data_IF_334924147141
#
_entry.id   IF_334924147141
#
_cell.length_a   1.000
_cell.length_b   1.000
_cell.length_c   1.000
_cell.angle_alpha   90.00
_cell.angle_beta   90.00
_cell.angle_gamma   90.00
#
_symmetry.space_group_name_H-M   'P 1'
#
loop_
_entity.id
_entity.type
_entity.pdbx_description
1 polymer ?
#
# COMPACT_ATOMS: atom_id res chain seq x y z
N UNK A 1 -20.42 -2.14 -13.62
CA UNK A 1 -19.47 -3.06 -14.02
C UNK A 1 -18.35 -2.56 -12.84
N UNK A 2 -17.22 -3.28 -12.25
CA UNK A 2 -16.44 -2.75 -11.73
C UNK A 2 -15.66 -1.44 -12.36
N UNK A 3 -15.84 -0.23 -11.81
CA UNK A 3 -15.10 0.86 -12.50
C UNK A 3 -13.56 0.21 -12.00
N UNK A 4 -12.44 0.60 -13.18
CA UNK A 4 -11.32 -0.17 -13.41
C UNK A 4 -10.53 1.14 -13.85
N UNK A 5 -9.83 2.03 -13.23
CA UNK A 5 -8.76 3.07 -13.16
C UNK A 5 -7.46 2.92 -13.89
N UNK A 6 -7.33 3.06 -15.05
CA UNK A 6 -5.69 2.52 -15.88
C UNK A 6 -5.38 3.86 -16.02
N UNK A 7 -3.55 4.01 -15.24
CA UNK A 7 -2.65 4.87 -15.40
C UNK A 7 -1.30 4.75 -15.93
N UNK A 8 -0.76 5.33 -16.95
CA UNK A 8 0.14 5.06 -17.82
C UNK A 8 1.22 6.12 -16.80
N UNK A 9 1.98 5.04 -16.14
CA UNK A 9 3.68 5.51 -16.06
C UNK A 9 4.82 5.36 -16.89
N UNK A 10 5.48 6.90 -17.33
CA UNK A 10 6.15 6.57 -18.68
C UNK A 10 7.61 5.98 -18.58
N UNK A 11 8.15 5.97 -17.10
CA UNK A 11 9.06 4.57 -16.97
C UNK A 11 9.15 4.42 -15.48
N UNK A 12 9.44 3.35 -14.68
CA UNK A 12 9.50 2.10 -13.86
C UNK A 12 11.07 1.81 -13.56
N UNK A 13 11.75 1.45 -12.84
CA UNK A 13 12.74 0.77 -12.24
C UNK A 13 12.60 -0.73 -13.15
N UNK A 14 11.67 -1.41 -12.99
CA UNK A 14 11.07 -2.60 -13.42
C UNK A 14 10.81 -2.78 -14.94
N UNK A 15 10.60 -1.42 -15.41
CA UNK A 15 9.80 -0.93 -16.90
C UNK A 15 10.02 0.02 -17.37
N UNK A 16 11.29 0.02 -18.08
CA UNK A 16 11.71 1.31 -19.11
C UNK A 16 11.30 1.85 -19.71
N UNK A 17 10.64 1.09 -20.24
CA UNK A 17 9.65 1.53 -21.59
C UNK A 17 8.27 1.87 -20.58
N UNK A 18 7.67 2.48 -19.72
CA UNK A 18 7.36 2.65 -18.41
C UNK A 18 5.78 1.46 -18.90
N UNK A 19 5.04 1.41 -17.92
CA UNK A 19 3.86 0.56 -17.42
C UNK A 19 2.60 1.03 -17.16
N UNK A 20 1.38 0.38 -17.54
CA UNK A 20 -0.19 0.81 -16.88
C UNK A 20 0.25 0.09 -15.62
N UNK A 21 -0.37 1.22 -14.35
CA UNK A 21 -0.76 0.60 -13.29
C UNK A 21 -2.64 0.54 -13.23
N UNK A 22 -3.31 -0.40 -12.82
CA UNK A 22 -4.85 -0.38 -12.62
C UNK A 22 -4.98 -0.25 -11.46
N UNK A 23 -6.03 0.40 -10.68
CA UNK A 23 -6.63 0.38 -9.87
C UNK A 23 -8.32 0.10 -9.93
N UNK A 24 -9.02 -0.80 -9.13
CA UNK A 24 -10.59 -0.70 -8.92
C UNK A 24 -10.77 0.64 -7.82
N UNK A 25 -11.60 1.18 -7.97
CA UNK A 25 -12.58 2.09 -7.11
C UNK A 25 -12.97 1.66 -6.08
N UNK A 26 -12.07 1.80 -4.54
CA UNK A 26 -12.74 1.44 -3.27
C UNK A 26 -13.60 2.15 -2.38
N UNK A 27 -14.23 1.64 -1.87
CA UNK A 27 -14.66 2.68 -0.64
C UNK A 27 -14.35 3.11 0.46
N UNK A 28 -14.21 4.41 0.97
CA UNK A 28 -13.55 5.12 2.16
C UNK A 28 -12.48 5.40 1.81
N UNK A 29 -11.49 6.05 3.20
CA UNK A 29 -10.68 6.81 3.04
C UNK A 29 -9.18 6.51 2.20
N UNK A 30 -9.17 5.87 1.79
CA UNK A 30 -8.34 4.70 1.29
C UNK A 30 -8.69 4.20 -0.19
N UNK A 31 -9.40 5.16 -0.84
CA UNK A 31 -9.48 5.09 -2.20
C UNK A 31 -8.03 5.62 -3.25
N UNK A 32 -7.94 4.71 -3.89
CA UNK A 32 -6.21 5.50 -4.70
C UNK A 32 -7.10 6.83 -5.49
N UNK A 33 -7.75 6.35 -5.93
CA UNK A 33 -8.71 7.47 -6.67
C UNK A 33 -8.55 8.58 -6.53
N UNK A 34 -9.61 9.05 -5.45
CA UNK A 34 -9.91 9.59 -4.46
C UNK A 34 -8.46 10.53 -3.75
N UNK A 35 -7.73 9.34 -3.33
CA UNK A 35 -6.17 10.05 -2.72
C UNK A 35 -5.90 10.77 -4.32
N UNK A 36 -5.66 10.19 -5.53
CA UNK A 36 -5.30 10.28 -6.62
C UNK A 36 -5.53 11.71 -7.00
N UNK A 37 -7.08 12.02 -7.10
CA UNK A 37 -7.58 13.11 -7.62
C UNK A 37 -6.99 14.39 -6.60
N UNK A 38 -7.22 14.05 -5.10
CA UNK A 38 -6.88 14.91 -4.04
C UNK A 38 -5.51 15.34 -4.78
N UNK A 39 -4.53 14.75 -4.51
CA UNK A 39 -3.35 14.95 -5.07
C UNK A 39 -2.83 15.70 -6.40
N UNK A 40 -3.63 15.36 -7.14
CA UNK A 40 -3.46 16.63 -8.80
C UNK A 40 -4.10 17.70 -8.72
N UNK A 41 -4.91 17.72 -7.30
CA UNK A 41 -5.83 19.22 -7.01
C UNK A 41 -4.86 20.15 -5.91
N UNK A 42 -4.13 19.42 -5.19
CA UNK A 42 -3.44 20.26 -3.96
C UNK A 42 -2.17 20.38 -4.36
N UNK A 43 -1.80 19.63 -4.83
CA UNK A 43 0.16 19.69 -5.20
C UNK A 43 0.16 20.01 -6.71
N UNK A 44 -0.96 20.26 -7.75
CA UNK A 44 -1.08 20.74 -9.40
C UNK A 44 0.40 20.56 -9.91
N UNK A 45 0.55 18.96 -10.05
CA UNK A 45 1.71 18.51 -10.32
C UNK A 45 2.72 19.18 -11.93
N UNK A 46 3.48 19.70 -12.44
CA UNK A 46 3.91 19.75 -13.87
C UNK A 46 3.54 18.53 -14.95
N UNK A 47 3.00 19.04 -16.19
CA UNK A 47 2.88 18.22 -16.81
C UNK A 47 4.26 17.43 -17.42
N UNK A 48 5.22 17.90 -17.44
CA UNK A 48 6.84 17.64 -17.86
C UNK A 48 7.71 16.75 -16.43
N UNK A 49 6.72 16.99 -15.66
CA UNK A 49 7.79 16.84 -14.31
C UNK A 49 7.40 15.95 -13.30
N UNK A 50 8.03 15.15 -12.23
CA UNK A 50 7.65 14.15 -11.88
C UNK A 50 6.44 13.93 -11.34
N UNK A 51 5.62 13.07 -11.01
CA UNK A 51 3.66 13.22 -11.16
C UNK A 51 3.82 12.94 -9.55
N UNK A 52 4.85 12.90 -8.70
CA UNK A 52 4.55 12.60 -7.25
C UNK A 52 5.13 13.93 -6.42
N UNK A 53 4.94 14.75 -6.70
CA UNK A 53 5.44 16.39 -6.15
C UNK A 53 4.59 17.41 -4.93
N UNK A 54 5.10 17.69 -4.30
CA UNK A 54 4.35 18.41 -3.12
C UNK A 54 4.63 19.66 -3.49
N UNK A 55 4.31 20.59 -2.65
CA UNK A 55 4.41 21.70 -2.98
C UNK A 55 4.59 22.61 -1.41
N UNK A 56 5.88 23.18 -1.60
CA UNK A 56 6.25 24.33 -1.29
C UNK A 56 6.40 25.52 -0.90
N UNK A 57 6.47 26.42 -0.09
CA UNK A 57 7.00 28.06 -0.16
C UNK A 57 7.50 28.41 -1.42
N UNK A 58 8.76 27.54 -1.88
CA UNK A 58 9.83 27.63 -2.92
C UNK A 58 9.41 26.67 -4.31
N UNK A 59 8.03 26.48 -4.41
CA UNK A 59 7.80 25.50 -5.56
C UNK A 59 7.66 24.51 -5.23
N UNK A 60 7.62 23.45 -6.23
CA UNK A 60 7.59 21.63 -6.74
C UNK A 60 8.34 21.35 -5.86
N UNK A 61 8.45 19.92 -5.24
CA UNK A 61 9.62 19.16 -4.89
C UNK A 61 9.82 17.65 -4.93
N UNK A 62 10.11 17.06 -5.54
CA UNK A 62 9.79 15.51 -5.94
C UNK A 62 9.88 15.07 -4.63
N UNK A 63 8.71 13.61 -4.56
CA UNK A 63 8.65 13.09 -3.53
C UNK A 63 10.04 12.07 -2.95
N UNK A 64 10.54 12.31 -2.40
CA UNK A 64 12.05 10.95 -2.18
C UNK A 64 11.77 10.16 -0.83
N UNK A 65 12.19 9.13 -1.03
CA UNK A 65 12.13 8.10 0.11
C UNK A 65 12.81 8.58 1.10
N UNK A 66 13.55 9.44 1.71
CA UNK A 66 13.58 10.12 3.17
C UNK A 66 12.24 10.87 3.52
N UNK A 67 11.79 12.10 2.73
CA UNK A 67 10.89 12.81 3.50
C UNK A 67 9.63 11.69 3.21
N UNK A 68 9.50 10.77 2.66
CA UNK A 68 8.17 9.71 2.43
C UNK A 68 8.18 9.04 4.23
N UNK A 69 9.48 8.79 4.28
CA UNK A 69 9.38 7.86 5.68
C UNK A 69 9.75 8.80 6.79
N UNK A 70 10.04 9.96 6.76
CA UNK A 70 10.10 11.12 7.94
C UNK A 70 8.43 11.57 7.90
N UNK A 71 7.50 11.36 6.75
CA UNK A 71 6.30 11.88 7.59
C UNK A 71 5.87 10.99 8.01
N UNK A 72 6.05 9.80 7.12
CA UNK A 72 5.21 8.53 8.23
C UNK A 72 5.51 8.35 9.59
N UNK A 73 6.83 8.56 10.00
CA UNK A 73 7.43 8.49 11.04
C UNK A 73 6.45 9.37 11.78
N UNK A 74 6.69 10.77 11.53
CA UNK A 74 5.83 11.54 12.60
C UNK A 74 3.97 11.63 12.44
N UNK A 75 3.59 10.89 11.30
CA UNK A 75 2.54 10.58 11.92
C UNK A 75 2.04 9.00 12.27
N UNK A 76 2.75 8.77 12.26
CA UNK A 76 2.95 7.17 13.69
C UNK A 76 2.94 7.86 15.04
N UNK A 77 3.70 8.19 15.06
CA UNK A 77 4.19 8.60 16.68
C UNK A 77 2.99 10.01 16.76
N UNK A 78 2.57 10.92 16.07
CA UNK A 78 1.38 11.48 16.75
C UNK A 78 -0.18 10.41 16.50
N UNK A 79 0.07 9.42 15.83
CA UNK A 79 -1.38 8.37 16.06
C UNK A 79 -0.66 7.41 16.99
N UNK A 80 0.18 7.21 18.23
CA UNK A 80 0.90 6.94 18.51
C UNK A 80 1.23 4.95 18.64
N UNK A 81 1.49 5.44 17.24
CA UNK A 81 1.62 3.88 16.48
C UNK A 81 3.31 3.60 16.55
N UNK A 82 3.68 2.11 16.84
CA UNK A 82 4.97 1.86 16.63
C UNK A 82 5.80 2.43 14.87
N UNK A 83 7.13 2.49 14.98
CA UNK A 83 7.57 3.13 14.00
C UNK A 83 7.99 1.60 12.90
N UNK A 84 7.37 1.92 11.60
CA UNK A 84 7.87 0.52 10.72
C UNK A 84 9.44 1.15 10.52
N UNK A 85 10.13 0.10 10.73
CA UNK A 85 11.98 -0.03 10.43
C UNK A 85 11.55 -0.16 8.83
N UNK A 86 12.75 1.05 8.31
CA UNK A 86 12.97 1.88 7.27
C UNK A 86 13.09 0.49 6.16
N UNK A 87 12.68 -0.94 5.91
CA UNK A 87 12.57 -1.46 4.43
C UNK A 87 11.26 -2.33 4.48
N UNK A 88 10.64 -2.15 5.08
CA UNK A 88 9.80 -3.23 5.29
C UNK A 88 8.18 -2.44 4.51
N UNK A 89 8.11 -1.31 4.04
CA UNK A 89 6.66 -0.73 3.67
C UNK A 89 6.15 -1.19 2.31
N UNK A 90 6.63 -1.92 1.49
CA UNK A 90 6.31 -2.76 0.35
C UNK A 90 5.09 -3.29 0.57
N UNK A 91 5.30 -4.19 1.70
CA UNK A 91 5.18 -5.85 1.68
C UNK A 91 4.16 -5.50 2.66
N UNK A 92 4.03 -4.72 3.81
CA UNK A 92 2.80 -4.79 4.85
C UNK A 92 1.49 -4.42 4.40
N UNK A 93 1.37 -3.66 3.51
CA UNK A 93 0.20 -3.50 2.68
C UNK A 93 -0.22 -4.65 2.23
N UNK A 94 0.68 -4.93 1.70
CA UNK A 94 0.08 -6.52 1.25
C UNK A 94 -0.48 -7.37 2.12
N UNK A 95 0.13 -7.43 3.15
CA UNK A 95 -0.68 -8.54 4.75
C UNK A 95 -1.73 -7.90 4.53
N UNK A 96 -2.16 -6.96 4.47
CA UNK A 96 -3.68 -6.25 5.03
C UNK A 96 -5.06 -6.75 3.60
N UNK A 97 -4.40 -6.80 2.27
CA UNK A 97 -5.27 -7.87 1.35
C UNK A 97 -5.36 -9.30 1.27
N UNK A 98 -4.21 -10.01 2.10
CA UNK A 98 -3.80 -11.25 2.02
C UNK A 98 -4.71 -11.94 3.82
N UNK A 99 -4.61 -11.23 4.53
CA UNK A 99 -5.77 -11.18 5.98
C UNK A 99 -6.93 -10.31 6.12
N UNK A 100 -7.28 -9.63 5.88
CA UNK A 100 -8.95 -8.87 5.86
C UNK A 100 -9.24 -8.99 4.34
N UNK A 101 -9.19 -9.90 3.15
CA UNK A 101 -9.64 -10.02 1.95
C UNK A 101 -9.80 -11.52 1.31
N UNK A 102 -9.01 -12.02 1.81
CA UNK A 102 -8.78 -13.69 1.91
C UNK A 102 -8.34 -13.74 0.50
N UNK A 103 -7.72 -12.83 -0.50
CA UNK A 103 -7.15 -12.66 -1.28
C UNK A 103 -5.57 -13.87 -1.40
N UNK A 104 -6.30 -14.87 -2.76
CA UNK A 104 -5.09 -15.57 -2.61
C UNK A 104 -3.25 -15.03 -3.19
N UNK A 105 -2.46 -16.21 -2.39
CA UNK A 105 -1.02 -15.52 -3.00
C UNK A 105 -1.13 -15.04 -4.54
N UNK A 106 -1.06 -16.00 -5.37
CA UNK A 106 -1.00 -15.82 -6.74
C UNK A 106 -1.64 -14.64 -7.19
N UNK A 107 -2.62 -13.79 -6.56
CA UNK A 107 -3.39 -12.56 -7.17
C UNK A 107 -2.93 -11.57 -6.92
N UNK A 108 -1.96 -11.90 -5.36
CA UNK A 108 -1.11 -10.97 -4.62
C UNK A 108 0.15 -10.88 -5.51
N UNK A 109 0.89 -12.05 -5.92
CA UNK A 109 2.38 -11.68 -6.79
C UNK A 109 1.84 -10.92 -7.87
N UNK A 110 0.70 -11.48 -8.37
CA UNK A 110 0.59 -10.47 -9.95
C UNK A 110 0.24 -8.92 -9.52
N UNK A 111 -0.49 -9.07 -8.57
CA UNK A 111 -0.82 -7.25 -8.05
C UNK A 111 0.37 -6.73 -7.50
N UNK A 112 1.60 -7.00 -6.79
CA UNK A 112 2.76 -6.64 -6.49
C UNK A 112 3.91 -6.68 -7.56
N UNK A 113 3.55 -7.36 -8.62
CA UNK A 113 4.68 -7.64 -9.72
C UNK A 113 6.01 -8.49 -9.24
N UNK A 114 5.57 -9.51 -8.00
CA UNK A 114 6.87 -10.26 -7.96
C UNK A 114 7.22 -11.31 -8.94
N UNK A 115 8.26 -11.39 -9.28
CA UNK A 115 8.80 -12.20 -10.14
C UNK A 115 8.77 -13.60 -9.52
N UNK A 116 9.34 -13.55 -8.10
CA UNK A 116 9.12 -14.66 -6.91
C UNK A 116 8.71 -14.51 -5.71
N UNK A 117 8.32 -15.38 -5.06
CA UNK A 117 8.17 -15.64 -3.73
C UNK A 117 8.17 -15.01 -2.53
N UNK A 118 9.75 -14.28 -2.86
CA UNK A 118 10.60 -13.79 -1.92
C UNK A 118 9.65 -12.80 -1.21
N UNK A 119 8.68 -12.59 -1.30
CA UNK A 119 8.13 -12.07 -0.14
C UNK A 119 7.62 -12.85 0.35
N UNK A 120 7.50 -14.00 0.73
CA UNK A 120 6.84 -14.96 1.37
C UNK A 120 8.63 -14.69 2.60
N UNK A 121 9.18 -14.39 2.49
CA UNK A 121 10.24 -13.92 3.63
C UNK A 121 9.94 -12.66 4.79
N UNK A 122 9.25 -11.71 3.76
CA UNK A 122 9.16 -9.99 4.41
C UNK A 122 7.82 -10.27 5.25
N UNK A 123 7.23 -11.25 4.94
CA UNK A 123 5.77 -11.08 5.92
C UNK A 123 5.83 -11.60 7.61
N UNK A 124 5.90 -10.19 7.80
CA UNK A 124 6.10 -9.67 9.50
C UNK A 124 5.24 -10.73 10.61
N UNK A 125 3.87 -11.50 10.25
CA UNK A 125 2.65 -12.18 10.48
C UNK A 125 2.49 -13.75 10.12
N UNK A 126 3.77 -14.08 9.58
CA UNK A 126 2.97 -15.37 9.66
C UNK A 126 2.23 -16.35 10.59
N UNK A 127 2.43 -16.12 11.53
CA UNK A 127 1.38 -17.07 12.78
C UNK A 127 0.16 -16.65 12.34
N UNK A 128 0.12 -14.81 12.33
CA UNK A 128 -1.88 -14.33 12.16
C UNK A 128 -2.23 -15.26 10.60
N UNK A 129 -1.34 -15.21 9.42
CA UNK A 129 -1.57 -15.45 8.13
C UNK A 129 -1.96 -17.17 8.21
N UNK A 130 -0.93 -17.78 9.24
CA UNK A 130 -1.25 -19.10 9.27
C UNK A 130 -2.04 -19.88 10.51
N UNK A 131 -2.16 -19.09 11.36
CA UNK A 131 -3.77 -19.11 12.67
C UNK A 131 -4.66 -19.46 11.91
N UNK A 132 -5.40 -18.86 11.04
CA UNK A 132 -6.72 -19.74 10.64
C UNK A 132 -6.29 -20.83 10.25
N UNK A 133 -5.49 -21.62 9.39
CA UNK A 133 -5.43 -22.66 8.54
C UNK A 133 -4.69 -23.58 10.14
N UNK A 134 -4.03 -23.16 10.79
CA UNK A 134 -3.98 -24.42 11.97
C UNK A 134 -4.56 -24.64 13.34
N UNK A 135 -5.66 -23.60 13.14
CA UNK A 135 -6.88 -23.81 14.34
C UNK A 135 -8.17 -24.87 14.06
N UNK A 136 -8.17 -25.80 14.94
CA UNK A 136 -9.04 -26.82 15.12
C UNK A 136 -10.76 -26.43 14.66
N UNK A 137 -10.64 -24.59 15.16
CA UNK A 137 -11.84 -24.07 14.91
C UNK A 137 -12.26 -22.91 14.33
N UNK A 138 -12.69 -22.86 12.99
CA UNK A 138 -12.45 -21.59 11.97
C UNK A 138 -13.00 -20.47 12.56
N UNK A 139 -14.10 -20.47 13.33
CA UNK A 139 -15.06 -19.48 14.05
C UNK A 139 -14.62 -18.48 15.15
N UNK A 140 -12.99 -18.70 15.23
CA UNK A 140 -12.54 -18.28 16.65
C UNK A 140 -11.02 -17.34 15.69
N UNK A 141 -11.28 -17.81 14.17
CA UNK A 141 -10.30 -16.79 13.86
C UNK A 141 -10.55 -15.14 13.33
N UNK A 142 -12.08 -15.33 12.91
CA UNK A 142 -12.67 -13.83 12.52
C UNK A 142 -12.30 -13.06 13.58
N UNK A 143 -12.94 -13.94 15.28
CA UNK A 143 -13.03 -13.10 16.26
C UNK A 143 -11.11 -12.79 17.07
N UNK A 144 -10.23 -13.14 16.62
CA UNK A 144 -8.95 -12.82 16.82
C UNK A 144 -8.30 -11.65 15.76
N UNK A 145 -8.68 -12.06 14.64
CA UNK A 145 -8.30 -10.88 13.40
C UNK A 145 -8.89 -9.33 13.99
N UNK A 146 -10.43 -9.40 14.35
CA UNK A 146 -10.84 -8.04 15.08
C UNK A 146 -10.00 -7.66 16.21
N UNK A 147 -9.27 -8.62 16.93
CA UNK A 147 -8.54 -8.20 18.38
C UNK A 147 -7.42 -7.82 17.71
N UNK A 148 -6.55 -8.73 17.26
CA UNK A 148 -4.71 -8.57 16.61
C UNK A 148 -4.68 -7.59 15.98
N UNK A 149 -5.63 -7.19 14.92
CA UNK A 149 -5.97 -6.56 13.50
C UNK A 149 -6.66 -5.09 13.86
N UNK A 150 -6.61 -4.51 15.50
CA UNK A 150 -7.52 -3.42 15.81
C UNK A 150 -7.61 -2.28 14.99
N UNK A 151 -8.96 -2.21 14.21
CA UNK A 151 -9.76 -1.04 13.22
C UNK A 151 -8.81 0.04 13.35
N UNK A 152 -8.04 0.17 12.41
CA UNK A 152 -7.33 1.74 12.80
C UNK A 152 -9.01 2.65 12.57
N UNK A 153 -9.24 3.14 13.47
CA UNK A 153 -9.92 4.82 13.66
C UNK A 153 -9.52 5.46 12.89
#
# INVERSE_FOLDING_TARGET
GKMVMNFHLPKLKSAPNGEEINWARKNGPSDPGVAFENHLSVNFPPQNGPLFVYRNSKGHKPLTRVKFLSVLATTLKASGRPLLQGRRHRISSTLEYLLLRNIPFDVVNVKGRWASDTFLIYLHCHTQILAPYMQAQPSLHEYLLRITLLPVR
#
